data_IF_871662818990
#
_entry.id   IF_871662818990
#
_cell.length_a   1.000
_cell.length_b   1.000
_cell.length_c   1.000
_cell.angle_alpha   90.00
_cell.angle_beta   90.00
_cell.angle_gamma   90.00
#
_symmetry.space_group_name_H-M   'P 1'
#
loop_
_entity.id
_entity.type
_entity.pdbx_description
1 polymer ?
#
# COMPACT_ATOMS: atom_id res chain seq x y z
N UNK A 1 -2.74 58.18 -14.00
CA UNK A 1 -2.79 59.70 -13.32
C UNK A 1 -2.73 60.16 -11.98
N UNK A 2 -2.20 60.95 -11.26
CA UNK A 2 -1.65 61.23 -9.70
C UNK A 2 -1.18 60.12 -8.99
N UNK A 3 -0.25 60.10 -8.06
CA UNK A 3 -0.11 61.02 -7.03
C UNK A 3 -1.31 60.82 -5.84
N UNK A 4 -0.79 60.74 -4.55
CA UNK A 4 0.21 61.20 -3.72
C UNK A 4 0.16 60.75 -1.92
N UNK A 5 1.23 60.62 -1.47
CA UNK A 5 2.45 60.31 -1.27
C UNK A 5 3.03 60.32 0.38
N UNK A 6 4.53 59.70 0.45
CA UNK A 6 5.33 59.81 1.44
C UNK A 6 6.77 59.45 1.41
N UNK A 7 7.38 60.09 1.16
CA UNK A 7 8.77 60.00 1.53
C UNK A 7 9.71 61.78 1.82
N UNK A 8 8.87 62.09 2.89
CA UNK A 8 8.73 63.67 2.92
C UNK A 8 10.22 63.95 3.56
N UNK A 9 11.11 63.91 3.58
CA UNK A 9 12.64 64.46 3.95
C UNK A 9 13.46 64.19 3.20
N UNK A 10 13.79 63.31 2.15
CA UNK A 10 14.55 63.62 1.25
C UNK A 10 15.49 64.78 0.59
N UNK A 11 15.29 65.83 1.63
CA UNK A 11 15.56 67.18 0.89
C UNK A 11 16.95 67.75 1.16
N UNK A 12 18.41 67.68 0.43
CA UNK A 12 19.27 68.30 0.51
C UNK A 12 20.35 67.74 0.51
N UNK A 13 20.76 66.46 0.34
CA UNK A 13 22.52 66.09 -0.16
C UNK A 13 22.50 65.53 -1.64
N UNK A 14 23.66 66.11 -1.93
CA UNK A 14 24.10 66.58 -3.34
C UNK A 14 25.07 65.11 -3.97
N UNK A 15 24.56 64.11 -4.52
CA UNK A 15 25.44 63.29 -5.22
C UNK A 15 26.36 61.99 -4.67
N UNK A 16 25.47 60.60 -4.75
CA UNK A 16 26.40 59.74 -4.96
C UNK A 16 25.82 58.68 -6.20
N UNK A 17 25.73 57.94 -7.13
CA UNK A 17 25.23 56.82 -8.07
C UNK A 17 25.63 56.08 -7.20
N UNK A 18 24.30 54.84 -7.33
CA UNK A 18 23.95 53.44 -7.07
C UNK A 18 24.04 52.93 -8.09
N UNK A 19 24.73 52.32 -8.82
CA UNK A 19 24.80 51.90 -10.32
C UNK A 19 23.67 50.81 -10.64
N UNK A 20 23.78 49.92 -9.54
CA UNK A 20 22.51 48.64 -9.06
C UNK A 20 20.84 49.61 -8.95
N UNK A 21 20.85 50.32 -8.46
CA UNK A 21 19.77 51.03 -8.00
C UNK A 21 18.92 52.57 -8.32
N UNK A 22 19.75 52.51 -9.62
CA UNK A 22 19.57 54.29 -10.20
C UNK A 22 19.99 55.56 -9.97
N UNK A 23 20.73 55.28 -8.02
CA UNK A 23 21.23 56.11 -7.63
C UNK A 23 20.28 57.14 -6.64
N UNK A 24 19.64 56.68 -5.74
CA UNK A 24 19.01 57.47 -4.54
C UNK A 24 19.01 56.06 -3.58
N UNK A 25 18.94 56.14 -1.90
CA UNK A 25 19.19 55.52 -1.09
C UNK A 25 17.95 55.30 -0.79
N UNK A 26 17.59 53.58 -0.11
CA UNK A 26 16.47 53.34 0.52
C UNK A 26 17.50 52.33 1.31
N UNK A 27 17.11 51.81 2.87
CA UNK A 27 17.79 51.06 3.66
C UNK A 27 16.91 49.94 3.70
N UNK A 28 16.61 48.91 2.73
CA UNK A 28 15.65 48.12 2.84
C UNK A 28 15.77 47.41 1.32
N UNK A 29 16.14 46.21 1.67
CA UNK A 29 16.11 44.88 1.37
C UNK A 29 15.99 44.86 -0.23
N UNK A 30 17.35 44.87 -0.88
CA UNK A 30 17.63 44.39 -1.97
C UNK A 30 18.27 43.09 -1.98
N UNK A 31 16.88 42.28 -2.42
CA UNK A 31 17.88 40.45 -1.81
C UNK A 31 18.65 40.23 -3.03
N UNK A 32 19.63 39.62 -2.99
CA UNK A 32 20.55 39.31 -3.90
C UNK A 32 19.82 38.34 -4.72
N UNK A 33 20.02 38.26 -6.52
CA UNK A 33 19.90 36.65 -6.88
C UNK A 33 19.75 35.45 -6.45
N UNK A 34 18.59 34.33 -6.39
CA UNK A 34 19.06 33.07 -6.47
C UNK A 34 20.50 32.67 -6.55
N UNK A 35 21.26 32.04 -5.35
CA UNK A 35 21.98 30.89 -6.13
C UNK A 35 21.23 29.96 -7.03
N UNK A 36 22.75 29.56 -7.98
CA UNK A 36 22.70 28.22 -8.74
C UNK A 36 21.72 27.15 -8.16
N UNK A 37 21.15 26.48 -8.82
CA UNK A 37 20.15 25.19 -8.05
C UNK A 37 21.05 24.17 -7.56
N UNK A 38 21.12 23.38 -6.64
CA UNK A 38 22.68 22.86 -6.24
C UNK A 38 22.25 21.27 -7.03
N UNK A 39 23.00 20.71 -7.10
CA UNK A 39 22.98 19.48 -7.88
C UNK A 39 22.26 18.28 -7.67
N UNK A 40 21.34 17.83 -8.52
CA UNK A 40 20.15 16.94 -8.41
C UNK A 40 21.26 15.87 -7.30
N UNK A 41 20.38 15.37 -6.57
CA UNK A 41 20.56 14.09 -5.62
C UNK A 41 20.70 12.76 -6.36
N UNK A 42 21.30 12.08 -5.95
CA UNK A 42 21.60 10.45 -6.33
C UNK A 42 19.94 10.15 -7.00
N UNK A 43 19.89 9.64 -7.91
CA UNK A 43 18.57 8.62 -8.76
C UNK A 43 18.58 7.66 -7.30
N UNK A 44 17.05 7.16 -6.82
CA UNK A 44 16.62 6.82 -5.86
C UNK A 44 17.35 5.17 -6.45
N UNK A 45 16.94 4.13 -6.09
CA UNK A 45 16.48 2.65 -6.23
C UNK A 45 15.56 2.49 -7.07
N UNK A 46 15.97 2.20 -8.46
CA UNK A 46 14.54 1.15 -9.37
C UNK A 46 14.05 0.94 -8.33
N UNK A 47 12.58 0.68 -8.70
CA UNK A 47 11.00 0.02 -7.86
C UNK A 47 11.69 -1.28 -8.30
N UNK A 48 12.08 -2.18 -7.32
CA UNK A 48 12.39 -3.65 -8.23
C UNK A 48 11.09 -4.69 -8.13
N UNK A 49 10.92 -5.07 -9.48
CA UNK A 49 10.20 -6.28 -9.62
C UNK A 49 10.75 -7.55 -8.63
N UNK A 50 11.83 -7.81 -8.23
CA UNK A 50 12.20 -8.52 -7.35
C UNK A 50 12.19 -8.74 -5.81
N UNK A 51 11.34 -7.36 -5.77
CA UNK A 51 11.07 -7.21 -4.22
C UNK A 51 10.00 -8.30 -3.37
N UNK A 52 10.13 -8.79 -2.35
CA UNK A 52 9.28 -9.75 -1.71
C UNK A 52 7.72 -9.29 -1.63
N UNK A 53 7.67 -7.60 -1.17
CA UNK A 53 6.63 -6.82 -0.91
C UNK A 53 5.85 -7.54 -2.61
N UNK A 54 6.41 -6.51 -3.42
CA UNK A 54 5.94 -6.94 -4.49
C UNK A 54 5.28 -8.13 -5.07
N UNK A 55 6.01 -9.39 -4.60
CA UNK A 55 6.08 -11.04 -4.54
C UNK A 55 4.78 -11.45 -3.97
N UNK A 56 4.14 -10.69 -2.87
CA UNK A 56 2.96 -10.41 -1.70
C UNK A 56 1.93 -10.27 -3.08
N UNK A 57 2.30 -9.13 -3.46
CA UNK A 57 0.99 -8.33 -3.97
C UNK A 57 0.81 -9.15 -5.04
N UNK A 58 1.95 -9.76 -5.83
CA UNK A 58 1.49 -10.59 -7.34
C UNK A 58 0.76 -11.97 -7.09
N UNK A 59 0.90 -12.67 -5.60
CA UNK A 59 0.04 -13.66 -5.21
C UNK A 59 -0.75 -13.17 -4.73
N UNK A 60 -1.48 -11.65 -4.04
CA UNK A 60 -3.07 -11.91 -3.74
C UNK A 60 -3.42 -11.33 -5.08
N UNK A 61 -3.01 -11.00 -6.22
CA UNK A 61 -3.93 -11.10 -7.52
C UNK A 61 -4.37 -12.37 -7.72
N UNK A 62 -3.39 -13.04 -7.92
CA UNK A 62 -3.30 -14.57 -8.30
C UNK A 62 -4.73 -15.23 -7.64
N UNK A 63 -4.38 -15.12 -6.17
CA UNK A 63 -5.40 -15.61 -5.13
C UNK A 63 -6.67 -14.99 -5.90
N UNK A 64 -6.62 -13.48 -5.70
CA UNK A 64 -8.53 -12.92 -5.81
C UNK A 64 -8.98 -12.87 -7.55
N UNK A 65 -8.04 -13.65 -8.29
CA UNK A 65 -8.47 -13.90 -9.54
C UNK A 65 -8.93 -14.86 -9.53
N UNK A 66 -8.45 -16.14 -8.85
CA UNK A 66 -9.07 -17.93 -8.71
C UNK A 66 -10.12 -17.95 -7.60
N UNK A 67 -10.71 -17.13 -6.52
CA UNK A 67 -12.05 -16.69 -5.34
C UNK A 67 -12.77 -16.36 -6.15
N UNK A 68 -12.39 -15.16 -7.28
CA UNK A 68 -13.76 -14.59 -7.95
C UNK A 68 -14.46 -16.37 -8.99
N UNK A 69 -14.17 -16.81 -9.25
CA UNK A 69 -14.24 -18.00 -10.07
C UNK A 69 -14.56 -19.14 -9.25
N UNK A 70 -13.74 -19.63 -8.52
CA UNK A 70 -14.47 -20.38 -7.11
C UNK A 70 -15.02 -20.64 -6.08
N UNK A 71 -15.65 -19.13 -5.69
CA UNK A 71 -16.20 -18.75 -4.92
C UNK A 71 -17.17 -17.84 -5.36
N UNK A 72 -17.73 -17.73 -6.34
CA UNK A 72 -18.73 -16.53 -6.73
C UNK A 72 -19.96 -15.87 -6.57
N UNK A 73 -20.61 -16.92 -5.54
CA UNK A 73 -21.96 -16.65 -4.69
C UNK A 73 -21.79 -16.72 -3.20
N UNK A 74 -20.60 -16.42 -2.76
CA UNK A 74 -19.98 -16.25 -0.97
C UNK A 74 -19.68 -14.87 -0.60
N UNK A 75 -20.17 -14.60 0.56
CA UNK A 75 -20.00 -13.11 0.93
C UNK A 75 -18.63 -12.96 1.64
N UNK A 76 -18.03 -12.12 1.10
CA UNK A 76 -16.10 -12.10 1.87
C UNK A 76 -16.06 -10.81 2.75
N UNK A 77 -15.49 -10.99 4.09
CA UNK A 77 -15.08 -9.87 4.60
C UNK A 77 -13.36 -9.29 3.89
N UNK A 78 -13.60 -8.44 3.97
CA UNK A 78 -11.74 -8.03 2.86
C UNK A 78 -11.51 -7.11 3.90
N UNK A 79 -10.34 -7.27 4.39
CA UNK A 79 -9.85 -5.60 5.05
C UNK A 79 -8.62 -5.12 4.82
N UNK A 80 -8.51 -3.67 5.00
CA UNK A 80 -7.34 -2.97 4.25
C UNK A 80 -6.34 -2.35 5.42
N UNK A 81 -4.94 -2.09 4.93
CA UNK A 81 -4.06 -1.43 5.92
C UNK A 81 -4.27 -0.26 6.54
N UNK A 82 -5.19 0.62 5.57
CA UNK A 82 -5.69 1.84 6.71
C UNK A 82 -6.68 1.67 8.03
N UNK A 83 -6.70 0.15 8.05
CA UNK A 83 -7.80 -0.10 9.30
C UNK A 83 -9.37 -0.34 8.77
N UNK A 84 -9.80 -0.12 7.49
CA UNK A 84 -10.44 0.17 6.81
C UNK A 84 -11.27 -1.49 6.70
N UNK A 85 -12.74 -2.12 6.50
CA UNK A 85 -13.28 -3.28 6.02
C UNK A 85 -14.32 -3.19 4.85
N UNK A 86 -14.60 -4.07 4.48
CA UNK A 86 -15.53 -4.12 3.51
C UNK A 86 -16.39 -5.63 2.99
N UNK A 87 -17.35 -5.18 3.17
CA UNK A 87 -18.32 -6.68 3.00
C UNK A 87 -18.89 -6.43 2.19
N UNK A 88 -18.99 -7.68 1.27
CA UNK A 88 -19.59 -8.19 0.33
C UNK A 88 -19.02 -9.18 -0.94
N UNK A 89 -19.72 -9.13 -1.61
CA UNK A 89 -19.37 -10.46 -2.95
C UNK A 89 -18.16 -9.81 -3.95
N UNK A 90 -17.17 -11.26 -4.24
CA UNK A 90 -16.32 -10.93 -5.43
C UNK A 90 -17.46 -10.23 -6.78
N UNK A 91 -16.56 -9.19 -6.83
CA UNK A 91 -16.89 -8.52 -8.62
C UNK A 91 -15.91 -8.58 -9.38
N UNK A 92 -15.80 -7.67 -10.25
CA UNK A 92 -14.56 -7.89 -11.44
C UNK A 92 -13.36 -6.67 -11.10
N UNK A 93 -12.23 -7.45 -11.52
CA UNK A 93 -10.83 -6.97 -11.78
C UNK A 93 -10.61 -5.97 -12.52
N UNK A 94 -9.62 -5.27 -12.15
CA UNK A 94 -9.63 -3.74 -12.70
C UNK A 94 -8.24 -3.76 -13.46
N UNK A 95 -8.09 -3.90 -14.92
CA UNK A 95 -6.04 -3.62 -15.00
C UNK A 95 -5.50 -2.44 -15.04
N UNK A 96 -4.64 -1.67 -14.43
CA UNK A 96 -3.65 -0.36 -14.49
C UNK A 96 -3.30 -0.71 -15.72
N UNK A 97 -2.48 0.59 -16.08
CA UNK A 97 -2.22 0.96 -17.65
C UNK A 97 -0.93 -0.49 -18.25
N UNK A 98 -0.41 -1.32 -17.36
CA UNK A 98 0.87 -1.99 -17.56
C UNK A 98 0.07 -3.17 -17.69
N UNK A 99 -1.46 -3.71 -17.78
CA UNK A 99 -2.21 -4.94 -18.17
C UNK A 99 -2.23 -5.81 -16.59
N UNK A 100 -1.18 -5.42 -15.37
CA UNK A 100 -1.53 -6.03 -14.30
C UNK A 100 -2.74 -5.51 -13.86
N UNK A 101 -3.73 -6.20 -12.70
CA UNK A 101 -4.86 -5.45 -11.71
C UNK A 101 -4.26 -4.75 -10.78
N UNK A 102 -4.82 -3.63 -10.84
CA UNK A 102 -4.47 -2.81 -9.96
C UNK A 102 -5.63 -2.67 -8.85
N UNK A 103 -7.20 -3.34 -9.11
CA UNK A 103 -7.88 -2.79 -7.97
C UNK A 103 -8.96 -4.11 -8.36
N UNK A 104 -9.67 -4.46 -7.02
CA UNK A 104 -10.54 -5.75 -6.97
C UNK A 104 -11.77 -4.87 -6.86
N UNK A 105 -13.02 -5.46 -7.32
CA UNK A 105 -14.11 -5.09 -7.28
C UNK A 105 -15.26 -5.70 -6.32
N UNK A 106 -15.27 -5.35 -5.25
CA UNK A 106 -16.62 -6.33 -4.32
C UNK A 106 -17.81 -5.16 -4.37
N UNK A 107 -18.69 -6.06 -4.61
CA UNK A 107 -20.39 -5.57 -4.96
C UNK A 107 -20.74 -5.96 -3.49
N UNK A 108 -20.97 -4.94 -2.67
CA UNK A 108 -22.09 -4.86 -1.34
C UNK A 108 -23.52 -5.37 -1.35
N UNK A 109 -24.23 -6.05 -0.48
CA UNK A 109 -25.66 -6.36 -0.34
C UNK A 109 -26.70 -5.02 -0.77
N UNK A 110 -26.19 -3.88 -1.27
CA UNK A 110 -27.08 -3.21 -1.49
C UNK A 110 -27.19 -2.65 -3.79
N UNK A 111 -26.15 -3.94 -3.64
CA UNK A 111 -25.24 -4.00 -5.10
C UNK A 111 -24.52 -2.14 -5.68
N UNK A 112 -23.94 -1.82 -4.66
CA UNK A 112 -23.19 -0.53 -4.98
C UNK A 112 -21.76 -2.05 -5.04
N UNK A 113 -21.20 -1.14 -5.97
CA UNK A 113 -19.81 -1.81 -6.40
C UNK A 113 -18.45 -0.78 -5.53
N UNK A 114 -17.57 -1.45 -4.53
CA UNK A 114 -16.64 -0.61 -3.50
C UNK A 114 -15.40 -1.23 -4.60
N UNK A 115 -14.47 -0.16 -4.88
CA UNK A 115 -12.92 -0.50 -5.28
C UNK A 115 -11.90 -0.14 -4.49
N UNK A 116 -11.44 -2.12 -4.57
CA UNK A 116 -10.53 -1.82 -3.90
C UNK A 116 -8.75 -1.98 -3.87
N UNK A 117 -7.88 -0.90 -3.78
CA UNK A 117 -6.95 -1.21 -4.06
C UNK A 117 -5.80 -2.73 -3.89
N UNK A 118 -5.47 -3.60 -4.46
CA UNK A 118 -4.87 -4.54 -4.30
C UNK A 118 -3.70 -4.38 -3.41
N UNK A 119 -2.90 -3.40 -3.77
CA UNK A 119 -1.86 -3.31 -3.01
C UNK A 119 -1.93 -3.30 -1.32
N UNK A 120 -3.62 -2.30 -0.85
CA UNK A 120 -3.51 -2.14 0.25
C UNK A 120 -4.35 -3.00 0.98
N UNK A 121 -4.81 -4.38 0.58
CA UNK A 121 -5.92 -5.47 1.10
C UNK A 121 -4.71 -6.62 2.02
N UNK A 122 -5.38 -6.88 3.66
CA UNK A 122 -4.17 -7.43 4.12
C UNK A 122 -4.66 -8.92 3.90
N UNK A 123 -6.19 -8.78 4.55
CA UNK A 123 -6.66 -10.11 4.65
C UNK A 123 -8.07 -10.42 3.29
N UNK A 124 -8.36 -11.24 3.21
CA UNK A 124 -9.78 -12.05 2.58
C UNK A 124 -10.24 -12.90 3.22
N UNK A 125 -11.44 -12.57 4.09
CA UNK A 125 -12.02 -13.84 4.54
C UNK A 125 -13.22 -14.13 3.91
N UNK A 126 -13.44 -15.60 3.63
CA UNK A 126 -14.43 -15.73 2.75
C UNK A 126 -15.14 -16.70 3.55
N UNK A 127 -16.70 -16.41 4.18
CA UNK A 127 -17.84 -16.51 4.76
C UNK A 127 -18.77 -18.02 4.50
N UNK A 128 -19.15 -19.33 4.84
CA UNK A 128 -19.82 -20.12 4.64
C UNK A 128 -19.14 -21.43 3.64
N UNK A 129 -17.74 -20.92 3.69
CA UNK A 129 -16.91 -21.70 2.36
C UNK A 129 -15.81 -22.35 3.28
N UNK A 130 -15.90 -23.92 2.71
CA UNK A 130 -14.58 -24.85 2.70
C UNK A 130 -13.70 -23.92 2.29
N UNK A 131 -12.70 -24.72 2.32
CA UNK A 131 -11.07 -24.74 1.53
C UNK A 131 -11.11 -25.78 0.35
N UNK A 132 -10.84 -24.99 -0.79
CA UNK A 132 -10.77 -25.14 -2.17
C UNK A 132 -9.66 -25.59 -2.40
N UNK A 133 -9.25 -27.29 -3.10
CA UNK A 133 -7.61 -27.76 -3.44
C UNK A 133 -7.42 -27.30 -4.72
N UNK A 134 -7.90 -26.80 -5.55
CA UNK A 134 -8.36 -26.42 -6.80
C UNK A 134 -7.39 -24.99 -7.05
N UNK A 135 -7.05 -24.30 -5.59
CA UNK A 135 -5.95 -23.09 -5.83
C UNK A 135 -4.61 -23.09 -5.90
N UNK A 136 -4.37 -22.61 -6.91
CA UNK A 136 -2.76 -22.46 -7.30
C UNK A 136 -2.11 -21.37 -6.77
N UNK A 137 -0.90 -21.44 -5.77
CA UNK A 137 -0.28 -20.31 -5.80
C UNK A 137 1.05 -19.85 -6.65
N UNK A 138 1.53 -19.20 -6.35
CA UNK A 138 2.70 -18.60 -7.26
C UNK A 138 3.90 -19.22 -6.85
N UNK A 139 5.07 -19.77 -7.09
CA UNK A 139 6.10 -20.06 -6.90
C UNK A 139 7.11 -18.88 -6.04
N UNK A 140 7.59 -19.55 -4.71
CA UNK A 140 8.89 -18.29 -4.33
C UNK A 140 9.87 -18.07 -5.74
N UNK A 141 10.07 -16.60 -5.81
CA UNK A 141 10.84 -16.70 -7.05
C UNK A 141 12.22 -17.00 -6.63
N UNK A 142 12.87 -17.12 -8.10
CA UNK A 142 14.16 -17.51 -7.74
C UNK A 142 14.87 -16.99 -9.00
N UNK A 143 16.24 -16.50 -8.80
CA UNK A 143 16.70 -16.48 -6.72
C UNK A 143 15.44 -15.45 -6.15
N UNK A 144 15.97 -15.96 -4.88
CA UNK A 144 14.91 -15.53 -4.03
C UNK A 144 15.47 -14.11 -3.57
N UNK A 145 14.01 -13.26 -3.54
CA UNK A 145 14.65 -11.81 -2.89
C UNK A 145 15.65 -11.52 -1.89
N UNK A 146 15.96 -10.99 -1.59
CA UNK A 146 17.15 -10.19 -0.86
C UNK A 146 16.60 -8.55 0.05
N UNK A 147 15.24 -8.60 0.16
CA UNK A 147 14.82 -7.11 -0.04
C UNK A 147 14.65 -7.04 1.93
N UNK A 148 14.15 -5.86 2.49
CA UNK A 148 13.69 -6.47 3.79
C UNK A 148 12.33 -6.99 4.39
N UNK A 149 11.90 -6.72 2.85
CA UNK A 149 10.29 -7.68 2.98
C UNK A 149 10.71 -9.23 3.25
N UNK A 150 11.86 -9.66 2.40
CA UNK A 150 11.70 -10.70 2.35
C UNK A 150 12.35 -11.78 3.44
N UNK A 151 12.94 -10.64 3.91
CA UNK A 151 13.85 -11.02 5.82
C UNK A 151 12.58 -11.40 6.43
N UNK A 152 11.54 -10.84 6.23
CA UNK A 152 10.02 -10.38 6.93
C UNK A 152 9.12 -11.29 6.83
N UNK A 153 9.33 -11.92 5.51
CA UNK A 153 7.86 -12.75 5.18
C UNK A 153 8.03 -14.00 5.54
N UNK A 154 9.52 -14.25 5.10
CA UNK A 154 10.50 -15.59 5.39
C UNK A 154 10.11 -16.35 6.62
N UNK A 155 10.68 -14.73 7.59
CA UNK A 155 10.86 -15.34 8.93
C UNK A 155 9.23 -15.97 9.64
N UNK A 156 8.26 -15.15 9.32
CA UNK A 156 7.13 -15.27 9.59
C UNK A 156 6.29 -16.40 9.14
N UNK A 157 6.46 -16.49 7.98
CA UNK A 157 6.50 -17.94 7.32
C UNK A 157 6.69 -19.47 7.72
N UNK A 158 8.58 -18.89 8.25
CA UNK A 158 9.02 -20.26 9.25
C UNK A 158 8.25 -20.34 10.49
N UNK A 159 7.76 -19.51 11.40
CA UNK A 159 7.47 -19.81 12.58
C UNK A 159 5.48 -19.95 12.53
N UNK A 160 4.71 -20.01 11.32
CA UNK A 160 3.80 -20.56 11.13
C UNK A 160 3.40 -21.78 10.14
N UNK A 161 3.94 -23.44 10.20
CA UNK A 161 4.01 -24.08 10.05
C UNK A 161 2.73 -24.83 9.47
N UNK A 162 2.02 -25.17 8.37
CA UNK A 162 0.55 -26.12 8.62
C UNK A 162 0.47 -27.05 9.16
N UNK A 163 -0.25 -26.46 10.11
CA UNK A 163 -1.21 -27.35 11.15
C UNK A 163 -0.74 -26.59 12.33
N UNK A 164 0.09 -25.86 12.50
CA UNK A 164 -0.47 -25.23 13.63
C UNK A 164 -2.16 -24.46 14.14
N UNK A 165 -2.36 -25.05 15.70
CA UNK A 165 -3.81 -24.22 15.51
C UNK A 165 -3.95 -23.09 16.58
N UNK A 166 -5.02 -22.84 16.30
CA UNK A 166 -5.35 -21.64 17.22
C UNK A 166 -4.49 -20.23 17.05
N UNK A 167 -3.98 -20.31 16.06
CA UNK A 167 -2.99 -18.73 15.60
C UNK A 167 -4.25 -17.94 15.53
N UNK A 168 -3.49 -16.98 16.12
CA UNK A 168 -4.46 -15.06 16.45
C UNK A 168 -3.41 -14.52 15.22
N UNK A 169 -3.37 -13.64 14.19
CA UNK A 169 -2.99 -12.88 13.49
C UNK A 169 -3.91 -11.63 13.19
N UNK A 170 -2.55 -10.93 13.28
CA UNK A 170 -3.37 -8.86 13.15
C UNK A 170 -2.50 -8.24 12.01
N UNK A 171 -3.07 -7.63 11.31
CA UNK A 171 -2.88 -7.13 10.49
C UNK A 171 -2.85 -5.76 10.16
N UNK A 172 -3.87 -4.86 10.93
CA UNK A 172 -4.27 -3.57 11.05
C UNK A 172 -4.97 -3.68 12.06
N UNK A 173 -6.39 -2.32 12.38
CA UNK A 173 -6.69 -1.90 13.70
C UNK A 173 -8.56 -2.67 14.01
N UNK A 174 -8.41 -3.97 12.67
CA UNK A 174 -9.84 -4.94 12.87
C UNK A 174 -9.63 -6.31 14.10
N UNK A 175 -10.66 -6.54 13.65
CA UNK A 175 -10.73 -7.71 14.11
C UNK A 175 -9.82 -8.72 14.00
N UNK A 176 -9.22 -9.68 14.90
CA UNK A 176 -7.67 -10.17 14.46
C UNK A 176 -8.39 -12.02 13.63
N UNK A 177 -7.86 -11.90 13.01
CA UNK A 177 -7.81 -13.63 12.04
C UNK A 177 -7.68 -14.75 13.00
N UNK A 178 -8.33 -15.66 13.32
CA UNK A 178 -8.22 -16.95 14.24
C UNK A 178 -8.46 -18.10 13.45
N UNK A 179 -7.70 -19.14 13.58
CA UNK A 179 -7.86 -20.19 12.81
C UNK A 179 -6.26 -21.15 12.96
N UNK A 180 -6.33 -22.16 12.57
CA UNK A 180 -5.58 -23.24 12.21
C UNK A 180 -4.62 -22.79 10.65
N UNK A 181 -3.60 -22.89 10.79
CA UNK A 181 -3.15 -22.60 9.57
C UNK A 181 -3.19 -24.03 8.43
N UNK A 182 -3.56 -24.00 7.23
CA UNK A 182 -4.08 -24.63 6.16
C UNK A 182 -3.29 -24.74 5.16
N UNK A 183 -2.75 -23.43 4.42
CA UNK A 183 -1.81 -23.21 4.18
C UNK A 183 -0.61 -22.04 4.37
N UNK A 184 0.57 -22.33 3.93
CA UNK A 184 2.07 -21.73 4.16
C UNK A 184 2.39 -21.42 3.00
N UNK A 185 1.94 -20.25 2.22
CA UNK A 185 2.31 -20.20 0.60
C UNK A 185 3.65 -18.69 0.95
N UNK A 186 4.34 -18.71 -0.69
CA UNK A 186 5.17 -17.45 -0.61
C UNK A 186 4.01 -16.31 -1.03
N UNK A 187 4.01 -15.51 0.24
CA UNK A 187 3.55 -13.88 -0.05
C UNK A 187 2.25 -14.17 0.72
N UNK A 188 1.71 -15.31 1.25
CA UNK A 188 0.16 -15.76 2.08
C UNK A 188 0.20 -17.06 2.62
N UNK A 189 -0.67 -16.77 3.83
CA UNK A 189 -0.91 -17.74 4.62
C UNK A 189 -2.17 -18.06 4.08
N UNK A 190 -2.96 -18.98 4.87
CA UNK A 190 -4.77 -19.04 4.70
C UNK A 190 -4.79 -19.93 6.42
N UNK A 191 -5.45 -19.33 6.73
CA UNK A 191 -6.23 -19.91 7.95
C UNK A 191 -7.88 -20.79 7.97
N UNK A 192 -7.98 -22.00 8.74
CA UNK A 192 -9.46 -22.39 8.73
C UNK A 192 -10.10 -22.10 10.19
N UNK A 193 -11.08 -21.73 10.27
CA UNK A 193 -11.69 -21.49 11.43
C UNK A 193 -12.08 -22.81 12.17
N UNK A 194 -12.38 -23.03 13.62
CA UNK A 194 -12.84 -24.23 14.10
C UNK A 194 -13.82 -25.24 13.28
N UNK A 195 -14.55 -24.81 12.56
CA UNK A 195 -15.76 -25.30 12.15
C UNK A 195 -15.47 -25.58 10.12
N UNK A 196 -14.36 -25.31 10.05
CA UNK A 196 -14.02 -25.00 8.68
C UNK A 196 -14.66 -24.94 7.73
N UNK A 197 -15.55 -24.18 8.15
CA UNK A 197 -16.83 -22.99 7.41
C UNK A 197 -16.36 -21.51 7.04
N UNK A 198 -15.42 -20.98 7.48
CA UNK A 198 -14.68 -19.45 7.14
C UNK A 198 -13.55 -19.85 7.02
N UNK A 199 -12.83 -19.26 5.61
CA UNK A 199 -11.31 -19.58 5.41
C UNK A 199 -10.46 -18.01 5.25
N UNK A 200 -9.59 -17.96 5.38
CA UNK A 200 -8.84 -16.63 5.93
C UNK A 200 -7.78 -16.62 4.95
N UNK A 201 -7.60 -15.70 3.61
CA UNK A 201 -6.41 -15.68 2.91
C UNK A 201 -5.40 -14.18 4.04
N UNK A 202 -4.47 -14.11 4.04
CA UNK A 202 -4.04 -13.05 5.11
C UNK A 202 -2.58 -13.30 3.94
N UNK A 203 -2.37 -12.00 3.50
CA UNK A 203 -0.95 -11.64 3.15
C UNK A 203 0.12 -11.22 4.16
N UNK A 204 1.02 -12.73 3.76
CA UNK A 204 2.62 -12.37 4.91
C UNK A 204 3.21 -11.42 5.57
N UNK A 205 3.34 -10.00 4.05
CA UNK A 205 3.80 -8.77 4.25
C UNK A 205 3.00 -8.13 5.03
N UNK A 206 1.82 -8.20 5.46
CA UNK A 206 0.76 -7.08 6.12
C UNK A 206 0.85 -7.66 7.55
N UNK A 207 1.62 -8.84 7.90
CA UNK A 207 1.18 -9.08 9.50
C UNK A 207 2.04 -8.56 10.70
N UNK A 208 1.40 -7.82 11.09
CA UNK A 208 1.89 -6.71 11.99
C UNK A 208 2.20 -7.67 13.50
N UNK A 209 1.54 -8.40 13.90
CA UNK A 209 1.31 -9.16 15.13
C UNK A 209 0.99 -11.05 14.73
N UNK A 210 1.69 -11.56 15.21
CA UNK A 210 0.64 -12.96 15.70
C UNK A 210 0.82 -13.43 16.84
N UNK A 211 0.60 -14.54 17.28
CA UNK A 211 0.41 -15.35 18.54
C UNK A 211 -0.18 -16.82 18.08
N UNK A 212 0.48 -17.94 18.98
CA UNK A 212 0.71 -19.46 18.75
C UNK A 212 0.99 -20.13 20.11
#
# INVERSE_FOLDING_TARGET
>A
MKNYTNCSNCAGFINRSCVFCGGYGCRYCCQGPAGPQGPQGPTGPAGDASSACCGCSEQLRNIIQQIIALYPNNDFLVTLNSGDAVFGRPGSLVTGPNGRTGVFVVINPTNLEQYLSICSIDTIRIDNATYNEAIAYLPEPVPAPTDCCADCESTIRSLLPVGTPDVTIITNTQTPSVGTVIRNEYGIIVLANEAENNITFISSCSIDLFSI
#
